data_IF_119974720046
#
_entry.id   IF_119974720046
#
_cell.length_a   1.000
_cell.length_b   1.000
_cell.length_c   1.000
_cell.angle_alpha   90.00
_cell.angle_beta   90.00
_cell.angle_gamma   90.00
#
_symmetry.space_group_name_H-M   'P 1'
#
loop_
_entity.id
_entity.type
_entity.pdbx_description
1 polymer ?
#
# COMPACT_ATOMS: atom_id res chain seq x y z
N UNK A 1 -42.19 65.15 -7.73
CA UNK A 1 -42.23 64.45 -9.34
C UNK A 1 -40.51 64.28 -9.08
N UNK A 2 -40.71 62.72 -9.54
CA UNK A 2 -39.49 62.20 -9.79
C UNK A 2 -37.98 62.41 -9.22
N UNK A 3 -37.54 61.17 -8.69
CA UNK A 3 -36.67 60.01 -9.12
C UNK A 3 -35.60 59.95 -9.95
N UNK A 4 -34.95 59.94 -8.94
CA UNK A 4 -33.01 59.61 -9.77
C UNK A 4 -32.60 58.87 -8.39
N UNK A 5 -32.98 57.44 -8.71
CA UNK A 5 -32.25 56.90 -7.84
C UNK A 5 -32.60 55.42 -9.06
N UNK A 6 -31.75 55.69 -9.98
CA UNK A 6 -31.02 54.27 -11.40
C UNK A 6 -29.85 54.39 -11.20
N UNK A 7 -29.25 53.41 -11.65
CA UNK A 7 -27.69 53.00 -12.00
C UNK A 7 -27.06 52.61 -10.02
N UNK A 8 -27.35 52.35 -9.41
CA UNK A 8 -26.58 51.03 -8.70
C UNK A 8 -26.62 49.60 -8.72
N UNK A 9 -27.66 49.52 -9.96
CA UNK A 9 -28.12 48.02 -9.90
C UNK A 9 -27.07 47.22 -10.86
N UNK A 10 -25.97 47.17 -11.35
CA UNK A 10 -25.03 46.89 -12.19
C UNK A 10 -24.13 45.92 -11.70
N UNK A 11 -23.58 46.64 -9.68
CA UNK A 11 -22.46 46.20 -9.44
C UNK A 11 -22.46 45.24 -8.19
N UNK A 12 -23.57 45.01 -7.67
CA UNK A 12 -24.32 43.84 -6.81
C UNK A 12 -24.32 42.22 -7.78
N UNK A 13 -24.83 42.17 -8.88
CA UNK A 13 -24.85 41.02 -9.91
C UNK A 13 -23.00 40.57 -10.11
N UNK A 14 -22.46 41.25 -9.93
CA UNK A 14 -20.98 40.69 -9.73
C UNK A 14 -20.53 40.05 -8.48
N UNK A 15 -21.27 40.39 -7.14
CA UNK A 15 -20.67 39.78 -6.29
C UNK A 15 -21.47 39.23 -5.90
N UNK A 16 -22.87 38.30 -6.35
CA UNK A 16 -23.14 37.19 -6.16
C UNK A 16 -22.46 36.39 -6.63
N UNK A 17 -21.51 35.84 -6.18
CA UNK A 17 -19.86 35.21 -6.38
C UNK A 17 -20.81 33.29 -6.59
N UNK A 18 -20.65 32.70 -7.47
CA UNK A 18 -20.44 31.36 -7.91
C UNK A 18 -20.65 30.37 -6.90
N UNK A 19 -21.56 30.14 -6.07
CA UNK A 19 -21.87 28.92 -5.04
C UNK A 19 -22.18 28.22 -5.45
N UNK A 20 -21.19 27.03 -5.40
CA UNK A 20 -21.46 25.86 -6.06
C UNK A 20 -22.72 24.99 -5.35
N UNK A 21 -23.97 24.89 -5.84
CA UNK A 21 -24.88 24.17 -5.34
C UNK A 21 -24.83 22.62 -5.36
N UNK A 22 -25.25 21.42 -4.65
CA UNK A 22 -25.04 20.27 -4.90
C UNK A 22 -25.18 19.53 -6.37
N UNK A 23 -26.44 20.33 -6.79
CA UNK A 23 -26.71 20.16 -7.81
C UNK A 23 -25.86 20.25 -9.66
N UNK A 24 -25.01 21.08 -9.15
CA UNK A 24 -24.31 22.05 -10.05
C UNK A 24 -23.54 20.81 -10.43
N UNK A 25 -23.33 21.05 -11.94
CA UNK A 25 -22.00 19.73 -12.74
C UNK A 25 -20.85 19.99 -12.41
N UNK A 26 -20.09 19.08 -12.51
CA UNK A 26 -18.37 19.31 -12.77
C UNK A 26 -18.06 18.46 -13.03
N UNK A 27 -17.09 18.87 -14.31
CA UNK A 27 -16.34 17.30 -15.23
C UNK A 27 -15.20 16.92 -14.49
N UNK A 28 -14.62 16.37 -14.25
CA UNK A 28 -13.09 15.23 -14.85
C UNK A 28 -12.64 15.15 -16.27
N UNK A 29 -11.85 15.92 -16.57
CA UNK A 29 -11.13 15.65 -18.25
C UNK A 29 -10.46 14.69 -17.69
N UNK A 30 -9.45 13.86 -18.66
CA UNK A 30 -8.16 12.85 -18.78
C UNK A 30 -8.42 12.47 -19.68
N UNK A 31 -7.10 11.89 -20.13
CA UNK A 31 -6.31 11.07 -21.19
C UNK A 31 -5.95 10.07 -21.02
N UNK A 32 -6.23 9.27 -21.85
CA UNK A 32 -6.27 7.31 -21.56
C UNK A 32 -5.38 6.80 -22.84
N UNK A 33 -4.30 6.02 -22.88
CA UNK A 33 -4.06 5.76 -23.82
C UNK A 33 -3.19 4.38 -23.32
N UNK A 34 -2.87 3.15 -24.65
CA UNK A 34 -2.40 2.57 -24.49
C UNK A 34 -1.09 1.66 -23.74
N UNK A 35 -0.79 0.88 -23.33
CA UNK A 35 0.89 0.78 -22.48
C UNK A 35 2.06 1.15 -23.88
N UNK A 36 1.49 1.35 -25.21
CA UNK A 36 1.94 1.52 -25.99
C UNK A 36 2.24 3.06 -26.55
N UNK A 37 1.28 3.91 -25.90
CA UNK A 37 1.19 5.23 -25.63
C UNK A 37 0.01 5.52 -27.40
N UNK A 38 -0.51 4.71 -27.75
CA UNK A 38 -1.41 4.96 -28.13
C UNK A 38 -2.64 5.92 -28.20
N UNK A 39 -3.34 6.28 -28.31
CA UNK A 39 -5.37 6.26 -28.62
C UNK A 39 -5.84 5.26 -27.57
N UNK A 40 -5.74 5.09 -26.53
CA UNK A 40 -6.96 4.21 -26.55
C UNK A 40 -8.55 4.10 -26.62
N UNK A 41 -8.54 4.36 -28.15
CA UNK A 41 -10.32 5.20 -28.12
C UNK A 41 -11.40 4.30 -28.33
N UNK A 42 -12.48 4.48 -28.59
CA UNK A 42 -13.66 3.52 -27.96
C UNK A 42 -13.59 2.83 -26.94
N UNK A 43 -12.88 3.23 -26.48
CA UNK A 43 -12.84 2.46 -24.72
C UNK A 43 -13.63 2.93 -23.69
N UNK A 44 -14.16 1.84 -22.63
CA UNK A 44 -14.92 2.23 -21.77
C UNK A 44 -14.35 2.38 -20.45
N UNK A 45 -14.23 3.59 -19.82
CA UNK A 45 -13.73 3.47 -18.42
C UNK A 45 -15.24 3.37 -17.16
N UNK A 46 -14.52 2.82 -15.99
CA UNK A 46 -15.77 2.58 -14.89
C UNK A 46 -15.04 3.45 -13.85
N UNK A 47 -16.06 4.33 -13.09
CA UNK A 47 -15.48 5.07 -12.05
C UNK A 47 -16.51 4.40 -11.23
N UNK A 48 -15.84 4.07 -9.67
CA UNK A 48 -16.20 3.37 -8.84
C UNK A 48 -16.37 4.71 -7.82
N UNK A 49 -16.38 4.45 -6.35
CA UNK A 49 -17.00 6.04 -5.57
C UNK A 49 -16.89 5.01 -4.45
N UNK A 50 -16.37 5.91 -3.16
CA UNK A 50 -16.45 5.47 -1.66
C UNK A 50 -16.47 6.70 -0.81
N UNK A 51 -17.12 6.28 -0.05
CA UNK A 51 -16.44 7.73 1.16
C UNK A 51 -15.36 7.84 1.61
N UNK A 52 -14.54 9.10 1.53
CA UNK A 52 -13.15 8.68 1.81
C UNK A 52 -13.64 9.18 3.29
N UNK A 53 -13.57 8.26 4.30
CA UNK A 53 -13.85 8.36 6.13
C UNK A 53 -12.75 7.84 6.69
N UNK A 54 -11.72 8.49 7.42
CA UNK A 54 -11.06 7.80 8.66
C UNK A 54 -11.85 7.55 9.75
N UNK A 55 -12.16 6.47 10.34
CA UNK A 55 -12.30 6.33 11.82
C UNK A 55 -11.29 6.21 12.68
N UNK A 56 -10.87 7.69 13.43
CA UNK A 56 -10.48 7.92 14.52
C UNK A 56 -8.85 8.25 13.67
N UNK A 57 -7.91 8.25 14.72
CA UNK A 57 -6.30 8.61 14.58
C UNK A 57 -5.25 7.87 13.93
N UNK A 58 -5.74 6.70 13.55
CA UNK A 58 -4.38 5.93 13.06
C UNK A 58 -4.85 5.09 12.00
N UNK A 59 -3.92 4.82 10.81
CA UNK A 59 -4.31 4.54 9.33
C UNK A 59 -4.53 2.75 9.48
N UNK A 60 -6.31 3.05 9.54
CA UNK A 60 -6.46 1.87 9.33
C UNK A 60 -6.78 1.55 8.01
N UNK A 61 -5.66 0.88 7.60
CA UNK A 61 -5.54 0.26 6.08
C UNK A 61 -6.96 -1.01 5.38
N UNK A 62 -8.71 -0.89 6.11
CA UNK A 62 -9.01 -0.83 5.39
C UNK A 62 -9.59 0.33 4.11
N UNK A 63 -9.55 -0.37 3.03
CA UNK A 63 -9.34 0.52 1.92
C UNK A 63 -11.58 0.39 2.18
N UNK A 64 -12.03 2.10 1.80
CA UNK A 64 -13.39 2.53 2.15
C UNK A 64 -14.42 1.30 0.67
N UNK A 65 -15.72 0.80 0.84
CA UNK A 65 -16.05 -0.12 0.39
C UNK A 65 -16.40 1.00 -1.06
N UNK A 66 -16.32 0.97 -2.44
CA UNK A 66 -15.92 1.21 -3.20
C UNK A 66 -17.85 0.92 -4.00
N UNK A 67 -18.73 1.73 -5.03
CA UNK A 67 -19.47 0.91 -5.22
C UNK A 67 -19.28 1.48 -6.91
N UNK A 68 -20.06 1.31 -7.97
CA UNK A 68 -20.10 1.40 -9.30
C UNK A 68 -20.56 3.01 -9.02
N UNK A 69 -20.24 4.00 -10.05
CA UNK A 69 -20.63 4.96 -9.89
C UNK A 69 -21.48 5.35 -11.10
N UNK A 70 -20.11 5.63 -12.03
CA UNK A 70 -20.23 6.41 -13.86
C UNK A 70 -19.18 5.59 -14.58
N UNK A 71 -19.80 5.86 -15.42
CA UNK A 71 -18.76 5.70 -17.30
C UNK A 71 -18.47 6.42 -18.13
N UNK A 72 -17.08 6.55 -18.51
CA UNK A 72 -17.01 7.05 -19.52
C UNK A 72 -16.64 6.70 -20.60
N UNK A 73 -16.85 7.15 -21.78
CA UNK A 73 -16.35 6.37 -22.74
C UNK A 73 -15.16 7.64 -23.40
N UNK A 74 -14.23 6.65 -24.08
CA UNK A 74 -12.50 7.60 -24.26
C UNK A 74 -13.27 7.64 -26.16
N UNK A 75 -12.42 8.99 -26.51
CA UNK A 75 -12.95 9.39 -27.91
C UNK A 75 -11.99 8.87 -28.75
N UNK A 76 -11.21 9.42 -30.35
CA UNK A 76 -10.85 8.82 -31.03
C UNK A 76 -9.25 9.54 -30.73
N UNK A 77 -9.37 10.31 -30.06
CA UNK A 77 -7.62 10.99 -29.51
C UNK A 77 -7.31 10.24 -28.13
N UNK A 78 -8.47 9.62 -27.06
CA UNK A 78 -7.99 8.99 -26.01
C UNK A 78 -8.85 9.68 -24.85
N UNK A 79 -9.42 10.96 -25.25
CA UNK A 79 -9.94 12.00 -24.15
C UNK A 79 -11.09 11.44 -23.86
N UNK A 80 -11.48 11.70 -22.25
CA UNK A 80 -12.50 11.05 -22.05
C UNK A 80 -13.01 12.48 -21.06
N UNK A 81 -14.37 12.41 -20.54
CA UNK A 81 -14.53 13.21 -19.96
C UNK A 81 -15.80 12.56 -18.50
N UNK A 82 -15.86 12.50 -17.27
CA UNK A 82 -16.76 12.37 -16.30
C UNK A 82 -17.29 13.50 -15.71
N UNK A 83 -18.45 13.31 -15.94
CA UNK A 83 -19.99 13.96 -15.30
C UNK A 83 -20.59 14.33 -14.08
N UNK A 84 -19.81 14.61 -13.75
CA UNK A 84 -19.97 14.37 -11.73
C UNK A 84 -21.27 15.95 -11.29
N UNK A 85 -21.89 15.77 -10.59
CA UNK A 85 -22.44 16.58 -9.39
C UNK A 85 -21.98 16.98 -8.39
N UNK A 86 -21.80 18.76 -8.15
CA UNK A 86 -20.85 18.49 -6.72
C UNK A 86 -21.18 17.88 -5.42
N UNK A 87 -22.20 17.70 -5.23
CA UNK A 87 -22.78 17.17 -3.98
C UNK A 87 -22.54 15.84 -4.09
N UNK A 88 -21.63 14.90 -5.61
CA UNK A 88 -21.27 13.62 -5.43
C UNK A 88 -19.88 13.18 -4.94
N UNK A 89 -19.27 14.87 -4.98
CA UNK A 89 -17.93 14.79 -4.51
C UNK A 89 -18.31 14.94 -3.02
N UNK A 90 -18.74 15.66 -2.40
CA UNK A 90 -19.07 15.84 -0.87
C UNK A 90 -20.21 15.46 -0.32
N UNK A 91 -19.82 15.55 1.28
CA UNK A 91 -21.07 14.94 1.68
C UNK A 91 -21.13 16.20 3.16
N UNK A 92 -21.77 17.18 3.68
CA UNK A 92 -21.95 17.69 4.65
C UNK A 92 -22.66 17.58 5.80
N UNK A 93 -22.00 16.91 6.90
CA UNK A 93 -22.90 16.64 7.93
C UNK A 93 -22.29 17.33 9.21
N UNK A 94 -23.62 17.37 10.14
CA UNK A 94 -23.61 18.14 11.05
C UNK A 94 -23.32 17.45 11.94
N UNK A 95 -22.21 17.15 13.19
CA UNK A 95 -21.75 16.63 13.89
C UNK A 95 -21.84 17.28 15.28
N UNK A 96 -21.70 16.93 16.79
CA UNK A 96 -21.70 17.72 17.79
C UNK A 96 -20.58 18.17 17.98
N UNK A 97 -19.02 18.19 17.40
CA UNK A 97 -18.20 19.03 17.34
C UNK A 97 -18.59 20.10 15.95
N UNK A 98 -20.02 20.38 15.25
CA UNK A 98 -19.99 21.37 14.37
C UNK A 98 -19.85 20.69 12.88
N UNK A 99 -19.91 21.37 11.86
CA UNK A 99 -20.17 21.10 10.48
C UNK A 99 -18.73 20.30 9.73
N UNK A 100 -19.10 19.30 9.33
CA UNK A 100 -17.91 18.30 8.99
C UNK A 100 -17.95 18.16 7.60
N UNK A 101 -16.85 18.34 6.61
CA UNK A 101 -17.02 17.85 5.26
C UNK A 101 -16.09 16.67 5.14
N UNK A 102 -16.89 15.52 4.34
CA UNK A 102 -16.48 14.15 4.36
C UNK A 102 -16.77 14.49 2.82
N UNK A 103 -15.64 13.80 1.86
CA UNK A 103 -14.84 13.87 0.28
C UNK A 103 -15.04 12.10 -0.14
N UNK A 104 -15.53 12.62 -0.99
CA UNK A 104 -16.31 10.91 -1.62
C UNK A 104 -14.81 11.06 -2.68
N UNK A 105 -14.30 9.70 -2.28
CA UNK A 105 -13.23 9.02 -3.06
C UNK A 105 -13.58 8.67 -4.67
N UNK A 106 -13.17 8.82 -5.44
CA UNK A 106 -13.28 7.88 -7.00
C UNK A 106 -12.04 7.45 -7.32
N UNK A 107 -12.44 5.98 -7.99
CA UNK A 107 -11.39 5.57 -8.78
C UNK A 107 -11.68 4.80 -10.09
N UNK A 108 -10.94 4.59 -10.99
CA UNK A 108 -10.89 4.04 -12.32
C UNK A 108 -9.53 3.21 -12.87
N UNK A 109 -9.57 2.10 -13.46
CA UNK A 109 -8.73 1.23 -14.01
C UNK A 109 -8.73 1.37 -15.42
N UNK A 110 -7.51 1.05 -16.38
CA UNK A 110 -7.23 0.98 -17.98
C UNK A 110 -7.78 -0.14 -17.88
N UNK A 111 -8.40 -0.43 -19.00
CA UNK A 111 -8.21 -2.16 -19.69
C UNK A 111 -7.10 -3.34 -19.58
N UNK A 112 -7.20 -3.75 -18.98
CA UNK A 112 -5.88 -4.73 -18.65
C UNK A 112 -5.42 -5.33 -19.77
N UNK A 113 -4.00 -4.63 -20.45
CA UNK A 113 -3.56 -5.45 -21.45
C UNK A 113 -2.00 -6.28 -21.04
N UNK A 114 -2.40 -7.73 -21.29
CA UNK A 114 -1.26 -8.74 -21.11
C UNK A 114 -1.18 -8.58 -19.42
N UNK A 115 -1.95 -8.06 -18.43
CA UNK A 115 -2.38 -8.30 -16.70
C UNK A 115 -1.19 -7.21 -16.62
N UNK A 116 -1.43 -6.06 -17.67
CA UNK A 116 -0.93 -4.21 -17.18
C UNK A 116 -2.17 -3.80 -16.90
N UNK A 117 -1.84 -2.81 -16.14
CA UNK A 117 -3.20 -1.48 -15.95
C UNK A 117 -2.03 -0.15 -15.21
N UNK A 118 -3.04 0.42 -15.60
CA UNK A 118 -3.01 1.83 -14.54
C UNK A 118 -4.18 1.93 -13.25
N UNK A 119 -4.19 2.25 -12.15
CA UNK A 119 -5.47 2.30 -11.18
C UNK A 119 -5.24 4.13 -11.16
N UNK A 120 -5.83 4.46 -11.27
CA UNK A 120 -6.07 6.47 -11.07
C UNK A 120 -7.67 6.09 -9.50
N UNK A 121 -6.62 6.92 -8.36
CA UNK A 121 -7.83 6.91 -7.07
C UNK A 121 -7.38 8.50 -6.79
N UNK A 122 -8.59 9.10 -6.68
CA UNK A 122 -8.75 10.61 -6.71
C UNK A 122 -9.82 11.39 -5.88
N UNK A 123 -9.49 12.81 -5.31
CA UNK A 123 -10.27 13.33 -4.62
C UNK A 123 -10.09 14.88 -5.63
N UNK A 124 -11.39 15.72 -6.01
CA UNK A 124 -11.89 16.36 -6.33
C UNK A 124 -12.95 17.28 -5.41
N UNK A 125 -12.61 18.76 -5.22
CA UNK A 125 -13.07 19.88 -4.72
C UNK A 125 -13.08 21.23 -4.92
N UNK A 126 -14.08 21.58 -5.42
CA UNK A 126 -14.52 23.12 -5.66
C UNK A 126 -15.18 22.81 -7.22
N UNK A 127 -14.59 23.13 -8.50
CA UNK A 127 -14.76 23.02 -9.70
C UNK A 127 -13.80 22.04 -10.50
N UNK A 128 -14.27 22.05 -11.53
CA UNK A 128 -13.52 21.22 -13.07
C UNK A 128 -11.95 20.56 -12.78
N UNK A 129 -12.12 19.45 -13.31
CA UNK A 129 -10.23 19.12 -12.82
C UNK A 129 -10.19 18.68 -14.03
N UNK A 130 -8.71 18.40 -14.21
CA UNK A 130 -7.91 17.49 -15.38
C UNK A 130 -7.17 16.69 -14.53
N UNK A 131 -7.50 15.40 -14.52
CA UNK A 131 -6.81 13.97 -14.42
C UNK A 131 -5.52 13.69 -14.86
N UNK A 132 -4.98 13.01 -14.11
CA UNK A 132 -3.55 12.57 -14.28
C UNK A 132 -3.61 11.33 -15.68
N UNK A 133 -2.88 11.47 -16.90
CA UNK A 133 -3.25 10.52 -17.86
C UNK A 133 -3.03 9.02 -17.48
N UNK A 134 -3.63 8.25 -17.56
CA UNK A 134 -4.24 6.99 -17.82
C UNK A 134 -3.42 6.03 -18.89
N UNK A 135 -2.14 5.50 -18.39
CA UNK A 135 -1.49 5.01 -19.49
C UNK A 135 -0.99 3.54 -18.44
N UNK A 136 -0.96 2.53 -19.01
CA UNK A 136 -0.44 1.16 -18.54
C UNK A 136 1.11 1.15 -18.55
N UNK A 137 1.97 0.44 -17.55
CA UNK A 137 3.54 0.76 -17.52
C UNK A 137 3.89 -0.52 -18.31
N UNK A 138 4.50 -0.22 -19.20
CA UNK A 138 5.43 -1.17 -20.14
C UNK A 138 6.63 -1.56 -19.21
N UNK A 139 6.40 -2.37 -18.49
CA UNK A 139 7.39 -2.85 -17.65
C UNK A 139 8.89 -4.14 -17.98
N UNK A 140 8.28 -4.34 -19.25
CA UNK A 140 8.89 -5.35 -19.93
C UNK A 140 9.49 -6.41 -19.20
N UNK A 141 8.85 -6.58 -17.86
CA UNK A 141 9.23 -7.64 -16.58
C UNK A 141 9.60 -8.86 -18.02
N UNK A 142 11.30 -9.34 -16.96
CA UNK A 142 11.83 -10.62 -17.44
C UNK A 142 12.77 -11.15 -16.12
N UNK A 143 12.51 -12.64 -16.20
CA UNK A 143 13.62 -13.04 -15.61
C UNK A 143 14.17 -14.24 -16.00
N UNK A 144 15.57 -13.70 -15.37
CA UNK A 144 16.88 -14.24 -16.23
C UNK A 144 17.62 -14.97 -15.12
N UNK A 145 18.83 -15.29 -15.44
CA UNK A 145 19.93 -15.71 -14.75
C UNK A 145 20.69 -14.04 -14.02
N UNK A 146 21.14 -14.69 -12.72
CA UNK A 146 21.52 -13.56 -12.43
C UNK A 146 23.03 -13.56 -11.86
N UNK A 147 23.56 -12.90 -11.08
CA UNK A 147 24.99 -13.23 -10.15
C UNK A 147 24.65 -14.55 -9.21
N UNK A 148 25.50 -15.47 -9.49
CA UNK A 148 25.97 -16.99 -8.65
C UNK A 148 24.60 -17.52 -8.65
N UNK A 149 24.92 -17.51 -10.29
CA UNK A 149 22.81 -18.77 -10.42
C UNK A 149 21.52 -18.17 -10.04
N UNK A 150 21.91 -16.96 -9.70
CA UNK A 150 20.36 -16.95 -8.43
C UNK A 150 19.55 -16.11 -9.56
N UNK A 151 18.35 -16.23 -9.77
CA UNK A 151 17.55 -15.63 -10.54
C UNK A 151 17.38 -14.11 -10.56
N UNK A 152 17.36 -13.00 -11.40
CA UNK A 152 17.04 -11.97 -11.22
C UNK A 152 15.81 -11.48 -12.20
N UNK A 153 15.62 -10.44 -11.72
CA UNK A 153 13.91 -9.92 -12.07
C UNK A 153 14.93 -8.14 -12.47
N UNK A 154 14.14 -8.25 -14.07
CA UNK A 154 14.92 -7.00 -14.42
C UNK A 154 13.66 -6.04 -15.38
N UNK A 155 13.46 -4.96 -15.21
CA UNK A 155 12.24 -4.54 -15.79
C UNK A 155 12.71 -2.75 -16.08
N UNK A 156 11.95 -2.07 -16.99
CA UNK A 156 12.27 -0.92 -17.35
C UNK A 156 12.08 0.13 -16.23
N UNK A 157 12.70 1.29 -16.81
CA UNK A 157 12.59 2.74 -15.86
C UNK A 157 10.79 2.83 -15.56
N UNK A 158 10.59 3.35 -14.38
CA UNK A 158 9.57 3.39 -13.83
C UNK A 158 8.72 4.59 -14.91
N UNK A 159 7.10 4.94 -15.06
CA UNK A 159 6.81 6.03 -15.78
C UNK A 159 7.08 7.02 -14.42
N UNK A 160 7.00 8.27 -15.40
CA UNK A 160 7.49 9.25 -14.34
C UNK A 160 6.16 10.12 -13.74
N UNK A 161 6.43 10.63 -12.75
CA UNK A 161 5.19 11.38 -12.22
C UNK A 161 4.65 12.21 -12.89
N UNK A 162 3.30 12.43 -12.77
CA UNK A 162 2.87 13.38 -13.84
C UNK A 162 3.02 14.33 -13.86
N UNK A 163 2.98 15.50 -14.54
CA UNK A 163 3.05 17.25 -13.87
C UNK A 163 1.81 17.83 -14.48
N UNK A 164 1.56 18.48 -13.56
CA UNK A 164 -0.08 19.71 -13.37
C UNK A 164 0.29 19.80 -15.24
N UNK A 165 -1.27 19.74 -15.78
CA UNK A 165 -1.63 19.84 -17.36
C UNK A 165 -1.78 21.51 -17.25
N UNK A 166 -1.30 22.59 -18.35
CA UNK A 166 -1.52 23.73 -18.71
C UNK A 166 -2.35 24.18 -17.65
N UNK A 167 -3.40 23.75 -17.50
CA UNK A 167 -4.91 24.33 -16.75
C UNK A 167 -4.27 24.47 -14.96
N UNK A 168 -3.03 23.82 -14.38
CA UNK A 168 -3.29 23.26 -13.59
C UNK A 168 -1.81 23.83 -13.26
N UNK A 169 -1.70 23.92 -11.40
CA UNK A 169 -0.34 24.41 -11.32
C UNK A 169 -0.20 23.28 -9.62
N UNK A 170 1.19 22.95 -8.95
CA UNK A 170 0.99 21.98 -8.19
C UNK A 170 0.84 22.61 -6.71
N UNK A 171 0.07 22.13 -5.94
CA UNK A 171 -0.35 23.18 -4.51
C UNK A 171 0.80 23.07 -3.56
N UNK A 172 0.58 24.59 -3.38
CA UNK A 172 1.74 24.98 -2.17
C UNK A 172 1.10 25.07 -0.86
N UNK A 173 2.52 25.13 -0.32
CA UNK A 173 2.20 25.48 1.60
C UNK A 173 2.83 26.81 1.14
N UNK A 174 2.79 27.84 2.54
CA UNK A 174 3.71 28.84 2.48
C UNK A 174 4.90 28.64 4.28
N UNK A 175 6.44 28.49 3.17
CA UNK A 175 6.98 28.30 4.84
C UNK A 175 6.82 29.08 6.12
N UNK A 176 6.44 28.82 6.95
CA UNK A 176 5.95 29.16 8.63
C UNK A 176 6.85 31.01 8.66
N UNK A 177 7.97 30.42 8.55
CA UNK A 177 9.13 31.81 8.63
C UNK A 177 9.58 32.33 7.15
N UNK A 178 9.55 32.21 6.11
CA UNK A 178 10.06 33.18 5.09
C UNK A 178 8.96 33.33 4.41
N UNK A 179 7.66 33.06 4.67
CA UNK A 179 6.40 33.11 3.61
C UNK A 179 6.76 32.43 2.08
N UNK A 180 7.61 32.06 1.90
CA UNK A 180 8.02 31.58 0.03
C UNK A 180 7.50 30.01 0.42
N UNK A 181 6.87 29.87 -0.79
CA UNK A 181 5.72 29.25 -1.85
C UNK A 181 6.60 27.81 -1.44
N UNK A 182 6.46 26.60 -0.75
CA UNK A 182 6.66 24.82 -0.65
C UNK A 182 5.90 24.34 -1.57
N UNK A 183 6.01 23.82 -2.59
CA UNK A 183 5.50 23.26 -3.61
C UNK A 183 5.09 21.27 -2.99
N UNK A 184 3.79 21.05 -2.65
CA UNK A 184 3.51 19.50 -2.92
C UNK A 184 4.04 18.66 -4.07
N UNK A 185 5.31 18.94 -4.64
CA UNK A 185 5.52 18.06 -5.91
C UNK A 185 4.90 16.34 -5.93
N UNK A 186 4.21 16.14 -5.18
CA UNK A 186 3.62 15.05 -5.22
C UNK A 186 4.97 13.81 -4.83
N UNK A 187 4.63 12.33 -4.63
CA UNK A 187 5.73 11.26 -4.87
C UNK A 187 6.57 11.01 -5.91
N UNK A 188 7.46 10.64 -5.51
CA UNK A 188 8.43 9.96 -6.46
C UNK A 188 7.83 8.68 -6.70
N UNK A 189 7.72 7.83 -8.32
CA UNK A 189 7.38 6.58 -8.48
C UNK A 189 8.23 5.40 -7.91
N UNK A 190 8.10 4.51 -6.91
CA UNK A 190 9.71 3.81 -6.56
C UNK A 190 8.79 2.19 -6.96
N UNK A 191 9.94 1.78 -7.21
CA UNK A 191 9.54 0.35 -8.25
C UNK A 191 9.57 -0.67 -6.98
N UNK A 192 8.09 -1.42 -6.95
CA UNK A 192 8.16 -2.08 -5.61
C UNK A 192 8.18 -3.54 -6.36
N UNK A 193 8.81 -4.73 -6.20
CA UNK A 193 9.15 -5.89 -6.75
C UNK A 193 8.32 -6.50 -5.63
N UNK A 194 6.59 -7.59 -5.97
CA UNK A 194 6.17 -8.67 -5.43
C UNK A 194 6.08 -9.92 -5.96
N UNK A 195 6.55 -10.94 -4.94
CA UNK A 195 6.84 -12.17 -5.28
C UNK A 195 5.33 -12.17 -4.62
N UNK A 196 4.11 -13.36 -5.27
CA UNK A 196 3.04 -13.55 -5.52
C UNK A 196 2.76 -15.23 -5.19
N UNK A 197 2.08 -15.94 -5.10
CA UNK A 197 1.43 -16.97 -4.48
C UNK A 197 0.14 -17.61 -4.80
N UNK A 198 -1.00 -18.02 -5.50
CA UNK A 198 -2.08 -18.30 -5.08
C UNK A 198 -2.41 -16.60 -4.99
N UNK A 199 -2.29 -15.67 -5.87
CA UNK A 199 -3.09 -14.57 -5.68
C UNK A 199 -2.54 -13.71 -4.53
N UNK A 200 -1.85 -13.89 -3.24
CA UNK A 200 -1.23 -13.38 -1.98
C UNK A 200 -0.04 -13.23 -2.44
N UNK A 201 0.31 -12.09 -1.71
CA UNK A 201 1.51 -11.55 -1.90
C UNK A 201 2.27 -12.05 -0.68
N UNK A 202 2.95 -12.86 -1.17
CA UNK A 202 4.21 -13.52 0.02
C UNK A 202 5.51 -12.71 0.55
N UNK A 203 5.73 -11.83 -0.40
CA UNK A 203 6.74 -10.69 -0.10
C UNK A 203 7.33 -9.41 -1.11
N UNK A 204 7.25 -8.55 -0.18
CA UNK A 204 7.54 -7.05 -1.15
C UNK A 204 8.90 -6.31 -0.79
N UNK A 205 9.42 -5.90 -1.61
CA UNK A 205 10.45 -4.81 -1.27
C UNK A 205 10.23 -3.60 -2.46
N UNK A 206 10.70 -2.16 -1.74
CA UNK A 206 10.74 -0.84 -2.70
C UNK A 206 12.38 -1.01 -3.02
N UNK A 207 12.66 -1.57 -4.04
CA UNK A 207 13.97 -1.62 -4.53
C UNK A 207 14.49 -0.43 -5.33
N UNK A 208 16.39 -0.19 -5.22
CA UNK A 208 16.57 0.46 -5.70
C UNK A 208 16.72 0.44 -7.09
N UNK A 209 16.76 -0.27 -7.88
CA UNK A 209 16.62 -0.82 -9.51
C UNK A 209 16.71 -1.81 -9.82
N UNK A 210 16.97 -1.96 -11.43
CA UNK A 210 16.88 -3.01 -12.43
C UNK A 210 18.17 -3.04 -12.60
N UNK A 211 18.80 -4.71 -12.59
CA UNK A 211 17.97 -5.88 -11.87
C UNK A 211 18.28 -5.84 -10.34
N UNK A 212 17.34 -6.43 -9.86
CA UNK A 212 17.02 -7.23 -8.56
C UNK A 212 17.26 -8.67 -8.92
N UNK A 213 17.92 -9.15 -8.01
CA UNK A 213 18.71 -10.41 -7.42
C UNK A 213 18.18 -10.71 -6.61
N UNK A 214 17.18 -11.89 -6.59
CA UNK A 214 16.61 -12.70 -5.60
C UNK A 214 17.16 -13.59 -4.84
N UNK A 215 17.04 -13.43 -3.34
CA UNK A 215 17.61 -13.99 -2.34
C UNK A 215 16.06 -15.67 -2.31
N UNK A 216 17.86 -16.57 -1.82
CA UNK A 216 16.87 -18.15 -2.16
C UNK A 216 15.75 -18.39 -1.23
N UNK A 217 16.02 -18.07 0.45
CA UNK A 217 14.93 -17.83 1.05
C UNK A 217 13.50 -17.19 0.70
N UNK A 218 13.73 -16.61 -0.43
CA UNK A 218 12.43 -15.59 -0.74
C UNK A 218 11.73 -16.85 -1.71
N UNK A 219 12.29 -18.02 -2.16
CA UNK A 219 11.60 -18.87 -3.19
C UNK A 219 11.68 -19.71 -2.47
N UNK A 220 10.92 -20.32 -1.82
CA UNK A 220 11.12 -21.89 -0.56
C UNK A 220 10.56 -22.73 -1.72
N UNK A 221 9.55 -23.74 -1.10
CA UNK A 221 9.21 -24.86 -1.70
C UNK A 221 7.72 -24.31 -2.07
N UNK A 222 7.49 -23.14 -2.47
CA UNK A 222 6.21 -22.62 -3.31
C UNK A 222 6.69 -23.20 -4.69
N UNK A 223 5.14 -24.29 -4.45
CA UNK A 223 5.06 -24.07 -5.83
C UNK A 223 4.21 -23.00 -7.36
N UNK A 224 4.31 -22.91 -8.02
CA UNK A 224 3.46 -21.72 -8.78
C UNK A 224 4.40 -20.03 -8.55
N UNK A 225 4.80 -20.08 -7.76
CA UNK A 225 6.08 -18.70 -7.48
C UNK A 225 5.38 -17.78 -8.68
N UNK A 226 5.18 -16.58 -8.76
CA UNK A 226 5.28 -15.48 -9.51
C UNK A 226 6.22 -14.43 -9.24
N UNK A 227 6.32 -13.41 -10.05
CA UNK A 227 6.86 -12.01 -9.66
C UNK A 227 5.81 -11.01 -9.93
N UNK A 228 5.85 -9.68 -10.11
CA UNK A 228 5.59 -8.86 -10.64
C UNK A 228 6.24 -7.82 -10.12
N UNK A 229 6.13 -6.20 -10.42
CA UNK A 229 6.63 -5.35 -10.23
C UNK A 229 5.65 -4.46 -10.57
N UNK A 230 5.07 -3.41 -9.33
CA UNK A 230 4.64 -1.97 -9.14
C UNK A 230 4.99 -0.80 -9.10
N UNK A 231 4.65 -0.09 -9.29
CA UNK A 231 4.71 1.54 -8.86
C UNK A 231 3.65 2.36 -8.48
N UNK A 232 4.05 3.34 -7.79
CA UNK A 232 3.07 4.24 -7.50
C UNK A 232 3.39 5.84 -7.03
N UNK A 233 2.67 6.52 -7.61
CA UNK A 233 3.18 8.30 -7.33
C UNK A 233 1.32 8.81 -6.15
N UNK A 234 1.66 9.70 -5.48
CA UNK A 234 0.68 10.75 -5.33
C UNK A 234 1.01 11.84 -5.71
N UNK A 235 -0.27 12.98 -5.59
CA UNK A 235 0.20 14.22 -5.88
C UNK A 235 -1.14 15.00 -5.79
N UNK A 236 -0.81 16.35 -5.52
CA UNK A 236 -2.06 17.45 -5.42
C UNK A 236 -1.72 18.56 -6.48
N UNK A 237 -2.99 18.57 -7.51
CA UNK A 237 -2.91 19.73 -8.30
C UNK A 237 -4.00 20.63 -7.96
N UNK A 238 -4.02 22.11 -8.35
CA UNK A 238 -4.95 22.78 -8.32
C UNK A 238 -4.98 23.75 -9.46
N UNK A 239 -6.66 24.29 -9.50
CA UNK A 239 -6.90 24.54 -10.82
C UNK A 239 -6.99 26.53 -10.63
N UNK A 240 -7.11 27.62 -11.31
CA UNK A 240 -7.63 28.50 -11.23
C UNK A 240 -7.99 29.31 -12.41
N UNK A 241 -9.24 28.54 -13.10
CA UNK A 241 -9.35 28.98 -14.83
C UNK A 241 -10.14 30.75 -14.39
N UNK A 242 -9.77 31.30 -15.34
CA UNK A 242 -10.28 32.67 -15.87
C UNK A 242 -11.39 32.94 -15.25
N UNK A 243 -11.96 33.53 -14.55
CA UNK A 243 -13.36 34.17 -14.03
C UNK A 243 -14.06 32.83 -13.58
N UNK A 244 -13.67 31.31 -13.45
CA UNK A 244 -14.40 30.82 -12.62
C UNK A 244 -14.02 30.21 -11.65
N UNK A 245 -14.67 28.93 -10.70
CA UNK A 245 -13.89 28.49 -9.44
C UNK A 245 -12.69 28.21 -9.33
N UNK A 246 -11.78 28.13 -8.49
CA UNK A 246 -10.94 27.41 -8.20
C UNK A 246 -11.44 25.88 -7.59
N UNK A 247 -10.48 24.83 -8.10
CA UNK A 247 -10.26 24.15 -7.69
C UNK A 247 -8.93 23.06 -7.48
N UNK A 248 -9.49 21.98 -6.49
CA UNK A 248 -7.92 20.66 -6.39
C UNK A 248 -7.94 19.14 -6.80
N UNK A 249 -7.37 18.98 -6.86
CA UNK A 249 -7.21 17.47 -7.30
C UNK A 249 -6.60 17.06 -6.23
N UNK A 250 -6.73 15.75 -5.31
CA UNK A 250 -5.67 15.07 -4.95
C UNK A 250 -5.99 13.73 -5.80
N UNK A 251 -4.99 13.69 -5.95
CA UNK A 251 -4.61 11.89 -7.10
C UNK A 251 -3.60 10.78 -6.17
N UNK A 252 -4.02 9.28 -6.63
CA UNK A 252 -2.69 8.41 -6.41
C UNK A 252 -2.84 7.95 -7.78
N UNK A 253 -1.96 7.09 -8.59
CA UNK A 253 -1.59 6.53 -9.73
C UNK A 253 -0.86 5.24 -8.94
N UNK A 254 -0.88 4.47 -9.55
CA UNK A 254 -0.56 3.39 -9.63
C UNK A 254 -0.55 2.29 -10.95
N UNK A 255 0.47 2.00 -10.82
CA UNK A 255 0.83 1.13 -11.70
C UNK A 255 1.22 -0.23 -11.69
N UNK A 256 0.83 -1.32 -12.23
CA UNK A 256 1.22 -2.84 -12.36
C UNK A 256 1.45 -3.49 -13.55
N UNK A 257 2.69 -4.60 -13.73
CA UNK A 257 3.10 -5.00 -14.54
C UNK A 257 2.14 -6.13 -14.50
N UNK A 258 2.61 -6.95 -16.18
CA UNK A 258 2.56 -8.78 -16.06
C UNK A 258 3.24 -9.20 -14.84
N UNK A 259 2.29 -10.65 -14.80
CA UNK A 259 3.31 -11.06 -13.81
C UNK A 259 3.31 -12.65 -14.34
N UNK A 260 5.09 -13.08 -14.27
CA UNK A 260 6.08 -14.18 -14.57
C UNK A 260 6.39 -15.14 -13.58
N UNK A 261 6.30 -16.17 -13.93
CA UNK A 261 6.65 -17.32 -13.67
C UNK A 261 8.11 -17.20 -12.99
N UNK A 262 8.40 -17.30 -11.75
CA UNK A 262 9.48 -17.42 -10.63
C UNK A 262 9.81 -18.45 -11.00
N UNK A 263 11.26 -19.17 -10.84
CA UNK A 263 11.95 -20.22 -10.95
C UNK A 263 11.79 -20.92 -9.60
N UNK A 264 10.99 -21.38 -8.86
CA UNK A 264 11.17 -21.97 -7.71
C UNK A 264 12.97 -22.66 -6.78
N UNK A 265 13.08 -22.07 -5.97
CA UNK A 265 14.77 -22.38 -5.52
C UNK A 265 14.37 -23.90 -5.08
N UNK A 266 13.25 -24.49 -4.44
CA UNK A 266 12.94 -25.57 -3.77
C UNK A 266 13.82 -25.55 -2.30
N UNK A 267 13.81 -24.89 -2.05
CA UNK A 267 14.42 -24.32 -0.38
C UNK A 267 13.61 -24.74 0.49
N UNK A 268 13.50 -26.13 1.37
CA UNK A 268 12.44 -26.35 2.31
C UNK A 268 12.86 -25.66 3.56
N UNK A 269 12.38 -25.01 4.29
CA UNK A 269 12.65 -24.67 5.66
C UNK A 269 12.61 -25.51 6.43
N UNK A 270 13.61 -25.54 7.77
CA UNK A 270 13.57 -27.10 8.18
C UNK A 270 12.55 -26.76 9.82
N UNK A 271 11.47 -25.58 9.42
CA UNK A 271 10.90 -25.16 10.60
C UNK A 271 9.54 -26.28 10.03
N UNK A 272 9.57 -26.35 7.99
CA UNK A 272 8.58 -26.95 7.51
C UNK A 272 7.89 -28.47 8.36
N UNK A 273 6.72 -28.27 9.22
CA UNK A 273 6.15 -29.70 9.58
C UNK A 273 6.26 -29.47 11.20
N UNK A 274 7.30 -28.72 11.86
CA UNK A 274 7.45 -28.74 13.22
C UNK A 274 6.10 -28.24 13.98
N UNK A 275 6.10 -29.00 15.57
CA UNK A 275 5.10 -28.67 15.83
C UNK A 275 4.97 -27.63 16.58
N UNK A 276 4.10 -26.70 16.91
CA UNK A 276 4.10 -25.32 18.14
C UNK A 276 3.50 -25.50 19.23
N UNK A 277 3.51 -24.40 19.81
CA UNK A 277 2.83 -23.78 21.04
C UNK A 277 2.62 -22.33 21.32
N UNK A 278 1.57 -22.00 21.67
CA UNK A 278 0.22 -22.81 21.90
C UNK A 278 -0.06 -22.79 20.29
N UNK A 279 -0.77 -24.05 20.56
CA UNK A 279 -1.31 -24.62 19.31
C UNK A 279 -2.90 -23.96 18.86
N UNK A 280 -3.47 -23.58 17.76
CA UNK A 280 -4.69 -23.35 17.82
C UNK A 280 -6.02 -24.61 18.25
N UNK A 281 -6.91 -24.28 18.55
CA UNK A 281 -8.16 -25.35 18.88
C UNK A 281 -8.34 -25.93 17.50
N UNK A 282 -8.13 -26.78 17.50
CA UNK A 282 -8.95 -28.09 16.29
C UNK A 282 -7.97 -28.55 15.56
N UNK A 283 -7.04 -27.00 15.72
CA UNK A 283 -5.68 -27.78 14.90
C UNK A 283 -4.39 -29.35 15.31
N UNK A 284 -4.22 -29.95 14.50
CA UNK A 284 -3.65 -30.80 14.98
C UNK A 284 -1.85 -30.73 14.53
N UNK A 285 -2.20 -30.19 13.12
CA UNK A 285 -0.52 -29.64 13.12
C UNK A 285 -0.53 -28.01 13.31
N UNK A 286 0.74 -27.67 13.55
CA UNK A 286 1.38 -26.06 13.43
C UNK A 286 0.50 -25.37 12.19
N UNK A 287 -0.38 -24.17 11.61
CA UNK A 287 -0.66 -23.98 10.90
C UNK A 287 0.47 -22.39 10.52
N UNK A 288 1.08 -21.89 10.92
CA UNK A 288 2.32 -21.09 10.86
C UNK A 288 3.84 -22.16 10.38
N UNK A 289 3.90 -23.20 10.13
CA UNK A 289 4.99 -24.25 9.48
C UNK A 289 4.65 -25.25 8.29
N UNK A 290 3.41 -25.36 7.77
CA UNK A 290 2.59 -25.69 7.54
C UNK A 290 2.88 -25.87 5.52
N UNK A 291 3.22 -24.74 5.00
CA UNK A 291 3.74 -23.68 3.82
C UNK A 291 1.85 -23.27 3.25
N UNK A 292 0.98 -22.98 3.75
CA UNK A 292 -0.64 -22.77 3.17
C UNK A 292 -0.66 -20.99 3.43
N UNK A 293 0.46 -20.63 3.97
CA UNK A 293 0.24 -19.28 4.51
C UNK A 293 -1.20 -18.67 5.11
N UNK A 294 -2.16 -19.29 5.31
CA UNK A 294 -3.52 -18.86 5.72
C UNK A 294 -2.91 -17.96 7.22
N UNK A 295 -3.45 -16.80 7.05
CA UNK A 295 -3.55 -15.89 8.29
C UNK A 295 -4.25 -16.58 9.67
N UNK A 296 -3.58 -17.41 10.76
CA UNK A 296 -3.88 -17.68 11.67
C UNK A 296 -3.70 -17.05 13.19
N UNK A 297 -4.84 -16.65 13.66
CA UNK A 297 -4.93 -15.82 15.24
C UNK A 297 -3.76 -17.47 16.06
N UNK A 298 -3.53 -16.45 16.91
CA UNK A 298 -2.62 -17.35 17.97
C UNK A 298 -3.91 -17.49 19.54
N UNK A 299 -4.17 -18.79 19.90
CA UNK A 299 -4.71 -19.11 20.48
C UNK A 299 -5.68 -17.77 22.19
N UNK A 300 -5.73 -17.84 22.32
CA UNK A 300 -6.08 -16.42 23.29
C UNK A 300 -5.29 -17.29 24.75
N UNK A 301 -4.48 -16.90 26.21
CA UNK A 301 -4.04 -17.60 27.06
C UNK A 301 -4.96 -17.74 27.84
N UNK A 302 -5.31 -19.55 28.28
CA UNK A 302 -6.36 -20.00 28.86
C UNK A 302 -6.80 -19.38 29.83
N UNK A 303 -5.75 -18.79 30.81
CA UNK A 303 -5.49 -18.34 32.10
C UNK A 303 -6.02 -16.79 32.18
N UNK A 304 -5.88 -16.34 30.72
CA UNK A 304 -6.00 -14.58 31.10
C UNK A 304 -7.13 -14.56 29.47
N UNK A 305 -8.35 -14.84 29.18
CA UNK A 305 -8.97 -14.62 27.84
C UNK A 305 -8.90 -13.45 27.38
N UNK A 306 -8.78 -12.62 27.18
CA UNK A 306 -8.37 -11.36 27.27
C UNK A 306 -7.02 -11.02 26.76
N UNK A 307 -6.02 -11.88 26.86
CA UNK A 307 -4.63 -11.83 26.44
C UNK A 307 -4.26 -12.70 25.36
N UNK A 308 -3.64 -11.98 24.88
CA UNK A 308 -2.85 -12.66 23.55
C UNK A 308 -1.34 -13.65 23.88
N UNK A 309 -0.77 -15.02 23.55
CA UNK A 309 0.71 -15.64 23.81
C UNK A 309 2.07 -13.87 23.47
N UNK A 310 2.67 -14.16 24.76
CA UNK A 310 3.60 -13.31 24.62
C UNK A 310 4.81 -14.09 24.04
N UNK A 311 4.97 -15.91 23.54
CA UNK A 311 5.62 -16.39 22.76
C UNK A 311 5.11 -17.54 21.78
N UNK A 312 5.89 -16.91 20.63
CA UNK A 312 5.25 -18.86 20.09
C UNK A 312 6.69 -19.85 20.45
N UNK A 313 6.59 -21.09 20.15
CA UNK A 313 7.89 -22.52 20.87
C UNK A 313 7.19 -23.36 19.28
N UNK A 314 8.26 -23.50 19.03
CA UNK A 314 8.41 -24.26 17.72
C UNK A 314 9.34 -25.43 17.98
N UNK A 315 8.62 -26.67 17.70
CA UNK A 315 9.73 -28.02 17.87
C UNK A 315 9.81 -28.68 16.73
N UNK A 316 11.32 -28.54 16.12
CA UNK A 316 11.63 -29.18 14.84
C UNK A 316 11.98 -30.40 14.84
N UNK A 317 11.60 -31.68 13.71
CA UNK A 317 11.36 -32.53 13.60
C UNK A 317 12.70 -33.29 13.75
N UNK A 318 13.93 -32.41 13.68
CA UNK A 318 15.22 -33.00 13.87
C UNK A 318 15.89 -31.70 14.59
N UNK A 319 17.14 -32.17 15.39
CA UNK A 319 17.87 -30.72 15.62
C UNK A 319 18.79 -30.21 14.30
N UNK A 320 18.49 -28.88 14.20
CA UNK A 320 19.17 -27.74 13.37
C UNK A 320 20.03 -26.93 13.60
N UNK A 321 20.72 -25.98 12.94
CA UNK A 321 21.86 -25.27 12.53
C UNK A 321 20.95 -23.92 12.32
N UNK A 322 20.10 -23.36 12.65
CA UNK A 322 19.24 -21.89 11.58
C UNK A 322 20.39 -21.05 11.42
N UNK A 323 20.34 -20.17 9.98
CA UNK A 323 21.42 -19.18 10.38
C UNK A 323 20.39 -17.73 9.67
N UNK A 324 19.06 -18.55 9.02
CA UNK A 324 18.25 -17.64 9.02
C UNK A 324 16.72 -17.81 9.16
N UNK A 325 15.82 -17.06 9.39
CA UNK A 325 14.76 -16.92 10.17
C UNK A 325 13.80 -15.97 8.81
N UNK A 326 12.47 -16.29 8.58
CA UNK A 326 11.33 -15.35 7.59
C UNK A 326 10.16 -15.40 8.69
N UNK A 327 9.20 -14.12 8.97
CA UNK A 327 8.22 -14.52 9.03
C UNK A 327 7.31 -13.48 8.34
N UNK A 328 6.43 -14.33 8.42
CA UNK A 328 5.14 -13.85 7.02
C UNK A 328 3.74 -13.58 7.95
N UNK A 329 3.23 -12.01 7.85
CA UNK A 329 2.06 -11.93 8.34
C UNK A 329 1.82 -11.48 9.56
N UNK A 330 3.27 -11.42 10.47
CA UNK A 330 2.73 -11.48 11.96
C UNK A 330 1.75 -10.06 12.39
N UNK A 331 0.64 -10.51 13.14
CA UNK A 331 0.13 -9.34 13.92
C UNK A 331 0.80 -9.75 15.31
N UNK A 332 1.23 -8.30 15.52
CA UNK A 332 1.70 -8.45 17.12
C UNK A 332 1.19 -6.87 17.80
N UNK A 333 1.12 -6.67 19.34
CA UNK A 333 0.75 -5.32 19.70
C UNK A 333 1.83 -4.42 19.73
N UNK A 334 1.30 -3.08 19.13
CA UNK A 334 2.04 -2.30 18.99
C UNK A 334 3.40 -2.90 18.00
N UNK A 335 3.27 -3.20 17.29
CA UNK A 335 4.63 -3.63 16.28
C UNK A 335 5.09 -2.83 15.43
N UNK A 336 4.22 -1.99 14.99
CA UNK A 336 4.29 -0.69 14.13
C UNK A 336 5.09 0.30 15.00
N UNK A 337 5.49 -0.09 15.72
CA UNK A 337 6.87 1.08 16.24
C UNK A 337 8.63 0.50 16.42
N UNK A 338 9.48 1.38 15.61
CA UNK A 338 11.06 0.86 14.97
C UNK A 338 11.74 0.47 16.33
N UNK A 339 11.10 0.72 17.97
CA UNK A 339 12.26 0.41 18.88
C UNK A 339 11.38 -1.31 19.35
N UNK A 340 11.02 -2.23 18.57
CA UNK A 340 10.41 -3.34 18.93
C UNK A 340 11.40 -4.29 18.21
N UNK A 341 11.42 -5.20 19.05
CA UNK A 341 12.50 -6.70 18.72
C UNK A 341 11.69 -7.64 19.00
N UNK A 342 11.79 -9.02 17.63
CA UNK A 342 11.76 -10.03 18.44
C UNK A 342 12.87 -11.05 18.52
N UNK A 343 13.09 -10.99 19.24
CA UNK A 343 14.04 -12.60 19.72
C UNK A 343 13.60 -14.10 19.28
N UNK A 344 14.78 -14.53 18.66
CA UNK A 344 14.56 -15.99 18.35
C UNK A 344 16.30 -16.28 19.31
N UNK A 345 15.77 -17.26 20.05
CA UNK A 345 15.98 -18.15 21.06
C UNK A 345 15.71 -19.57 20.46
N UNK A 346 16.93 -20.47 20.88
CA UNK A 346 17.22 -21.87 20.65
C UNK A 346 17.42 -22.16 21.55
N UNK A 347 17.51 -23.68 21.63
CA UNK A 347 17.27 -24.41 22.85
C UNK A 347 17.47 -26.47 22.67
N UNK A 348 18.36 -26.86 22.29
CA UNK A 348 18.67 -28.39 22.86
C UNK A 348 17.82 -29.18 23.26
N UNK A 349 16.78 -28.83 24.56
CA UNK A 349 16.11 -29.28 25.05
C UNK A 349 15.15 -28.87 25.86
N UNK A 350 14.75 -27.98 25.68
CA UNK A 350 13.10 -27.06 25.59
C UNK A 350 13.59 -26.41 26.68
N UNK A 351 14.78 -26.25 27.93
CA UNK A 351 14.85 -25.97 29.25
C UNK A 351 15.69 -24.81 29.01
N UNK A 352 16.82 -24.86 28.47
CA UNK A 352 18.29 -23.87 28.66
C UNK A 352 18.04 -23.02 27.01
N UNK A 353 17.67 -21.62 27.10
CA UNK A 353 17.51 -21.03 26.26
C UNK A 353 19.03 -19.98 26.28
N UNK A 354 18.89 -20.13 24.71
CA UNK A 354 20.37 -19.28 24.16
C UNK A 354 19.61 -17.98 22.74
N UNK A 355 20.27 -17.11 22.58
CA UNK A 355 19.86 -15.98 22.11
C UNK A 355 20.78 -16.39 20.46
N UNK A 356 19.93 -16.35 19.67
CA UNK A 356 19.97 -17.25 18.39
C UNK A 356 20.55 -15.94 17.21
N UNK A 357 19.25 -14.56 17.56
CA UNK A 357 19.57 -13.81 16.94
C UNK A 357 18.14 -12.52 17.19
N UNK A 358 18.05 -11.65 16.65
CA UNK A 358 17.07 -10.64 16.29
C UNK A 358 16.13 -10.79 14.91
N UNK A 359 15.10 -10.41 15.07
CA UNK A 359 14.13 -9.62 13.94
C UNK A 359 13.71 -8.56 14.41
N UNK A 360 14.46 -7.38 13.40
CA UNK A 360 14.38 -5.90 13.87
C UNK A 360 13.30 -5.55 12.71
N UNK A 361 12.54 -4.88 12.91
CA UNK A 361 11.30 -3.83 11.70
C UNK A 361 12.59 -2.90 11.48
N UNK A 362 13.15 -2.90 10.33
CA UNK A 362 13.84 -2.17 9.46
C UNK A 362 13.29 -0.59 10.18
N UNK A 363 14.39 0.29 10.50
CA UNK A 363 14.31 1.66 11.16
C UNK A 363 13.82 2.36 10.03
N UNK A 364 12.61 3.08 9.98
CA UNK A 364 12.93 4.22 9.23
C UNK A 364 13.80 5.41 9.43
N UNK A 365 14.96 4.58 8.48
CA UNK A 365 16.06 5.86 8.76
C UNK A 365 15.79 6.86 8.11
N UNK A 366 15.78 7.88 8.67
CA UNK A 366 15.38 9.13 8.68
C UNK A 366 14.03 9.79 9.15
N UNK A 367 14.47 11.04 9.93
CA UNK A 367 13.26 11.59 10.81
C UNK A 367 12.71 12.25 9.38
N UNK A 368 12.66 12.13 8.08
CA UNK A 368 12.29 13.39 7.30
C UNK A 368 11.27 12.00 6.44
N UNK A 369 11.53 10.36 6.52
CA UNK A 369 10.82 9.83 5.38
C UNK A 369 9.14 9.18 6.51
N UNK A 370 9.32 9.86 7.77
CA UNK A 370 7.93 9.31 8.69
C UNK A 370 6.95 10.28 8.38
N UNK A 371 7.44 11.54 8.71
CA UNK A 371 6.57 12.84 8.42
C UNK A 371 6.21 13.64 7.19
N UNK A 372 6.71 12.83 6.12
CA UNK A 372 6.96 13.52 4.76
C UNK A 372 6.28 12.14 3.49
N UNK A 373 5.90 11.19 3.84
CA UNK A 373 5.10 10.25 2.84
C UNK A 373 3.89 10.74 3.01
N UNK A 374 3.47 10.81 1.90
CA UNK A 374 2.48 11.45 1.32
C UNK A 374 1.27 10.48 2.12
N UNK A 375 0.47 10.91 3.29
CA UNK A 375 -0.57 9.45 3.96
C UNK A 375 -1.68 9.27 2.80
N UNK A 376 -1.61 9.56 1.26
CA UNK A 376 -2.46 9.03 0.44
C UNK A 376 -1.13 7.49 0.20
N UNK A 377 -0.43 7.57 0.23
CA UNK A 377 0.41 6.57 -0.21
C UNK A 377 0.00 5.61 0.81
N UNK A 378 -0.40 5.48 1.64
CA UNK A 378 -0.66 4.55 2.89
C UNK A 378 -2.58 4.59 3.18
N UNK A 379 -3.41 5.79 3.08
CA UNK A 379 -4.57 5.70 3.24
C UNK A 379 -5.31 5.48 2.05
N UNK A 380 -4.32 5.10 1.11
CA UNK A 380 -5.18 4.91 -0.21
C UNK A 380 -4.01 3.24 -0.98
N UNK A 381 -3.81 3.11 -0.24
CA UNK A 381 -2.51 1.67 -1.03
C UNK A 381 -3.84 0.66 -1.34
N UNK A 382 -5.24 0.50 -0.29
CA UNK A 382 -6.15 -0.50 -0.70
C UNK A 382 -7.01 -0.27 -1.77
N UNK A 383 -6.41 0.81 -2.78
CA UNK A 383 -7.46 1.33 -3.63
C UNK A 383 -7.56 0.35 -5.11
N UNK A 384 -6.49 -0.37 -5.26
CA UNK A 384 -6.10 -1.11 -6.37
C UNK A 384 -7.17 -2.28 -6.18
N UNK A 385 -8.16 -2.81 -6.97
CA UNK A 385 -9.28 -3.47 -7.20
C UNK A 385 -8.55 -4.86 -7.60
N UNK A 386 -7.21 -4.68 -8.24
CA UNK A 386 -6.87 -6.17 -9.18
C UNK A 386 -5.89 -6.65 -7.97
N UNK A 387 -5.52 -6.34 -7.58
CA UNK A 387 -4.79 -6.49 -6.60
C UNK A 387 -4.17 -6.12 -5.00
N UNK A 388 -3.55 -7.13 -4.13
CA UNK A 388 -3.95 -6.62 -3.09
C UNK A 388 -2.77 -5.27 -3.13
N UNK A 389 -3.39 -4.62 -1.05
CA UNK A 389 -2.89 -3.11 -1.26
C UNK A 389 -1.00 -2.80 -1.09
N UNK A 390 -1.07 -1.97 -1.95
CA UNK A 390 0.95 -1.87 -2.17
C UNK A 390 1.32 -1.55 -1.01
N UNK A 391 1.71 -2.27 -0.10
CA UNK A 391 2.37 -1.89 1.51
C UNK A 391 3.50 -1.31 1.25
N UNK A 392 3.96 -0.37 1.04
CA UNK A 392 5.53 -0.31 0.46
C UNK A 392 5.75 0.92 1.56
N UNK A 393 5.17 1.10 2.92
CA UNK A 393 5.76 1.28 4.28
C UNK A 393 5.76 -0.24 5.23
N UNK A 394 6.77 -0.17 6.21
CA UNK A 394 7.41 -1.18 7.01
C UNK A 394 6.05 -1.52 7.94
N UNK A 395 4.97 -0.69 8.05
CA UNK A 395 3.88 -0.84 8.94
C UNK A 395 3.20 -2.23 8.35
N UNK A 396 3.22 -2.57 7.40
CA UNK A 396 2.88 -4.18 6.76
C UNK A 396 3.77 -4.84 7.08
N UNK A 397 3.69 -6.08 8.26
CA UNK A 397 3.86 -7.16 8.66
C UNK A 397 4.20 -8.49 7.83
N UNK A 398 3.66 -7.81 6.55
CA UNK A 398 3.62 -8.95 5.70
C UNK A 398 4.75 -9.72 5.79
N UNK A 399 6.13 -8.99 5.62
CA UNK A 399 7.43 -10.06 5.68
C UNK A 399 8.61 -9.18 6.99
N UNK A 400 9.22 -10.46 7.39
CA UNK A 400 10.22 -9.84 8.54
C UNK A 400 11.44 -10.98 8.03
N UNK A 401 12.31 -10.38 8.32
CA UNK A 401 13.77 -11.50 8.11
C UNK A 401 15.22 -10.81 9.12
N UNK A 402 15.55 -12.26 9.57
CA UNK A 402 16.90 -11.91 10.60
C UNK A 402 17.75 -13.13 10.00
N UNK A 403 19.08 -12.40 10.25
CA UNK A 403 20.25 -13.14 10.29
C UNK A 403 20.49 -14.46 11.58
N UNK A 404 20.48 -15.24 11.75
CA UNK A 404 20.38 -16.06 13.12
C UNK A 404 22.25 -16.40 13.53
N UNK A 405 22.69 -16.79 14.40
CA UNK A 405 24.29 -17.01 15.05
C UNK A 405 23.41 -18.19 15.57
N UNK A 406 23.77 -19.82 15.01
CA UNK A 406 23.56 -20.62 15.66
C UNK A 406 25.20 -21.82 16.05
N UNK A 407 25.80 -21.82 17.17
CA UNK A 407 26.83 -22.44 17.24
C UNK A 407 26.38 -23.99 17.54
N UNK A 408 25.34 -24.20 18.40
CA UNK A 408 24.95 -25.67 18.52
C UNK A 408 23.65 -26.00 17.87
N UNK A 409 23.63 -26.93 17.19
CA UNK A 409 22.32 -27.71 16.38
C UNK A 409 20.97 -27.27 17.74
N UNK A 410 19.91 -26.49 17.84
CA UNK A 410 18.98 -26.54 18.42
C UNK A 410 17.55 -27.47 17.87
N UNK A 411 16.74 -27.54 18.64
CA UNK A 411 15.94 -28.97 18.36
C UNK A 411 14.71 -27.62 18.75
N UNK A 412 14.25 -26.93 19.88
CA UNK A 412 13.35 -26.20 19.94
C UNK A 412 13.62 -24.85 19.98
N UNK A 413 12.72 -23.64 19.06
CA UNK A 413 13.29 -22.43 19.07
C UNK A 413 11.53 -21.79 19.54
N UNK A 414 12.14 -20.44 20.18
CA UNK A 414 10.87 -19.75 20.31
C UNK A 414 11.15 -18.32 20.41
N UNK A 415 10.00 -17.66 19.68
CA UNK A 415 10.00 -16.17 19.12
C UNK A 415 9.31 -15.58 20.46
N UNK A 416 10.24 -14.16 21.11
CA UNK A 416 9.78 -13.51 21.99
C UNK A 416 9.81 -12.00 21.63
N UNK A 417 8.58 -11.09 21.18
CA UNK A 417 8.59 -9.65 21.37
C UNK A 417 9.09 -8.95 22.45
N UNK A 418 9.83 -7.91 22.35
CA UNK A 418 9.68 -7.14 23.49
C UNK A 418 10.18 -5.61 23.18
N UNK A 419 9.79 -4.64 23.62
CA UNK A 419 9.90 -3.10 23.77
C UNK A 419 11.24 -3.30 24.21
N UNK A 420 12.19 -2.03 23.00
CA UNK A 420 13.41 -1.60 23.23
C UNK A 420 13.43 -0.84 24.58
N UNK A 421 14.39 -1.11 25.32
CA UNK A 421 14.43 -0.07 26.41
C UNK A 421 13.70 -1.13 28.02
N UNK A 422 12.96 -1.83 27.30
CA UNK A 422 11.70 -2.71 28.30
C UNK A 422 12.01 -4.33 28.61
N UNK A 423 11.93 -4.94 29.76
CA UNK A 423 11.35 -6.69 29.79
C UNK A 423 9.92 -6.68 29.59
N UNK A 424 9.10 -5.86 29.65
CA UNK A 424 7.71 -6.22 28.73
C UNK A 424 7.66 -7.49 27.71
N UNK A 425 7.13 -8.24 27.67
CA UNK A 425 6.80 -8.98 26.36
C UNK A 425 5.57 -8.09 25.25
N UNK A 426 5.97 -8.31 24.38
CA UNK A 426 4.51 -7.92 23.15
C UNK A 426 3.87 -9.61 22.82
N UNK A 427 2.49 -9.20 23.20
CA UNK A 427 1.30 -9.98 22.59
C UNK A 427 1.14 -10.20 21.22
N UNK A 428 1.46 -11.63 21.00
CA UNK A 428 1.14 -12.16 19.58
C UNK A 428 0.27 -12.41 19.33
N UNK A 429 -0.82 -12.01 17.93
CA UNK A 429 -2.18 -11.78 17.53
C UNK A 429 -2.31 -13.09 16.85
N UNK A 430 -1.73 -12.84 15.30
CA UNK A 430 -1.66 -13.74 14.43
C UNK A 430 -0.59 -13.77 13.45
N UNK A 431 -0.10 -14.75 13.02
CA UNK A 431 1.04 -15.09 12.26
C UNK A 431 0.27 -15.58 10.99
N UNK A 432 0.90 -15.80 9.36
CA UNK A 432 1.10 -16.55 8.14
C UNK A 432 1.90 -17.67 8.54
N UNK A 433 3.08 -17.41 8.51
CA UNK A 433 4.32 -18.61 8.85
C UNK A 433 5.92 -17.88 9.15
N UNK A 434 6.28 -19.19 10.28
CA UNK A 434 7.77 -18.98 10.58
C UNK A 434 8.17 -19.90 9.80
N UNK A 435 9.45 -19.48 8.65
CA UNK A 435 10.57 -20.58 8.21
C UNK A 435 11.63 -20.38 8.28
N UNK A 436 12.68 -21.21 9.07
CA UNK A 436 14.10 -21.16 9.52
C UNK A 436 14.66 -22.15 8.68
N UNK A 437 15.98 -21.62 7.87
CA UNK A 437 16.61 -22.10 7.48
C UNK A 437 17.92 -22.10 7.94
N UNK A 438 18.74 -23.57 7.28
CA UNK A 438 20.16 -23.54 7.46
C UNK A 438 20.82 -23.23 6.63
#
# INVERSE_FOLDING_TARGET
>A
MRSSFRHLLPLAALLAGCQLYPEDPLFAYGQMSRADGTPASGATLSFERALSYRPGPYPTLIPPDFSPHATATTRADGAYILELVAGATVERVMTEAGPDLRLYRFRAVSPVEEGRAAILSFLLLGGDVELPPLRPWVADLSVGEGAEGRPSVSFAPMPLRPEPPPTGTWQSSSHPQTGEPIYDLGTIPHPVVQLVHGGAVLWQEEVEGSPWTVAPWLREDFEGLEVMVRAQTTGDWRFTPLGGRGSSLGYRLEWRSERLPMPGAGLRPVSRGASCEPLPAGATVCPWTDGQLASVKLPLVSTQPEKWPEELRLTLAAPARPSRIVLRGLAADYFNSPVKRLFIEGSEDGERWVSLGEVVRPALDGVERAGYRDHREVDWAGDNPLDPALQVDLAANLYLEGALRTEVAVRHVRLRGVLAGSTRPIELKALREVSLFE
#
